data_IF_528941893021
#
_entry.id   IF_528941893021
#
_cell.length_a   1.000
_cell.length_b   1.000
_cell.length_c   1.000
_cell.angle_alpha   90.00
_cell.angle_beta   90.00
_cell.angle_gamma   90.00
#
_symmetry.space_group_name_H-M   'P 1'
#
loop_
_entity.id
_entity.type
_entity.pdbx_description
1 polymer ?
2 polymer ?
3 water ?
#
# COMPACT_ATOMS: atom_id res chain seq x y z
N UNK A 9 -13.64 10.72 -29.94
CA UNK A 9 -14.79 10.99 -29.08
C UNK A 9 -14.50 10.42 -27.70
N UNK A 10 -13.75 9.31 -27.68
CA UNK A 10 -13.22 8.81 -26.41
C UNK A 10 -12.37 9.85 -25.73
N UNK A 11 -11.52 10.56 -26.49
CA UNK A 11 -10.62 11.51 -25.89
C UNK A 11 -11.32 12.79 -25.45
N UNK A 12 -12.46 13.14 -26.08
CA UNK A 12 -13.25 14.23 -25.54
C UNK A 12 -13.80 13.88 -24.16
N UNK A 13 -14.32 12.65 -24.01
CA UNK A 13 -14.88 12.23 -22.73
C UNK A 13 -13.81 12.17 -21.65
N UNK A 14 -12.61 11.70 -22.00
CA UNK A 14 -11.53 11.63 -21.01
C UNK A 14 -11.09 13.04 -20.60
N UNK A 15 -10.95 13.95 -21.58
CA UNK A 15 -10.54 15.32 -21.25
C UNK A 15 -11.56 15.99 -20.33
N UNK A 16 -12.85 15.74 -20.58
CA UNK A 16 -13.86 16.35 -19.73
C UNK A 16 -13.81 15.77 -18.31
N UNK A 17 -13.54 14.47 -18.20
CA UNK A 17 -13.41 13.87 -16.87
C UNK A 17 -12.21 14.45 -16.14
N UNK A 18 -11.08 14.61 -16.85
CA UNK A 18 -9.89 15.19 -16.23
C UNK A 18 -10.16 16.61 -15.75
N UNK A 19 -10.89 17.38 -16.55
CA UNK A 19 -11.24 18.74 -16.15
C UNK A 19 -12.12 18.74 -14.91
N UNK A 20 -13.11 17.84 -14.86
CA UNK A 20 -13.97 17.77 -13.68
C UNK A 20 -13.15 17.44 -12.43
N UNK A 21 -12.27 16.43 -12.51
CA UNK A 21 -11.42 16.09 -11.38
C UNK A 21 -10.57 17.28 -10.96
N UNK A 22 -9.98 17.99 -11.94
CA UNK A 22 -9.07 19.09 -11.65
C UNK A 22 -9.77 20.21 -10.88
N UNK A 23 -10.91 20.71 -11.39
CA UNK A 23 -11.52 21.86 -10.72
C UNK A 23 -12.05 21.50 -9.35
N UNK A 24 -12.57 20.29 -9.16
CA UNK A 24 -12.99 19.89 -7.82
C UNK A 24 -11.79 19.73 -6.90
N UNK A 25 -10.72 19.08 -7.37
CA UNK A 25 -9.49 18.98 -6.59
C UNK A 25 -8.98 20.35 -6.20
N UNK A 26 -8.94 21.27 -7.16
CA UNK A 26 -8.46 22.60 -6.87
C UNK A 26 -9.35 23.34 -5.88
N UNK A 27 -10.67 23.16 -6.00
CA UNK A 27 -11.56 23.78 -5.02
C UNK A 27 -11.30 23.25 -3.61
N UNK A 28 -11.08 21.94 -3.49
CA UNK A 28 -10.85 21.35 -2.17
C UNK A 28 -9.51 21.80 -1.60
N UNK A 29 -8.50 21.88 -2.45
CA UNK A 29 -7.16 22.24 -2.01
C UNK A 29 -7.08 23.68 -1.52
N UNK A 30 -7.92 24.58 -2.05
CA UNK A 30 -7.83 25.97 -1.63
C UNK A 30 -8.46 26.18 -0.27
N UNK A 31 -9.45 25.37 0.11
CA UNK A 31 -9.88 25.34 1.50
C UNK A 31 -8.72 25.04 2.44
N UNK A 32 -7.86 24.09 2.04
CA UNK A 32 -6.73 23.74 2.89
C UNK A 32 -5.68 24.85 2.90
N UNK A 33 -5.43 25.44 1.73
CA UNK A 33 -4.48 26.57 1.64
C UNK A 33 -4.79 27.67 2.63
N UNK A 34 -6.06 28.11 2.67
CA UNK A 34 -6.57 29.07 3.64
C UNK A 34 -6.40 28.66 5.09
N UNK A 35 -6.67 27.40 5.43
CA UNK A 35 -6.53 27.05 6.83
C UNK A 35 -5.07 27.07 7.25
N UNK A 36 -4.14 26.81 6.31
CA UNK A 36 -2.73 26.74 6.63
C UNK A 36 -1.97 28.04 6.36
N UNK A 37 -2.61 29.01 5.71
CA UNK A 37 -1.95 30.26 5.40
C UNK A 37 -0.87 30.17 4.33
N UNK A 38 -1.06 29.31 3.32
CA UNK A 38 -0.11 29.16 2.22
C UNK A 38 -0.88 29.36 0.91
N UNK A 39 -0.15 29.46 -0.18
CA UNK A 39 -0.75 29.51 -1.50
C UNK A 39 -0.20 28.36 -2.35
N UNK A 40 -1.11 27.63 -3.01
CA UNK A 40 -0.73 26.63 -3.99
C UNK A 40 -0.60 27.28 -5.36
N UNK A 41 0.55 27.11 -5.98
CA UNK A 41 0.68 27.53 -7.36
C UNK A 41 -0.25 26.70 -8.23
N UNK A 42 -0.52 27.22 -9.43
CA UNK A 42 -1.35 26.51 -10.39
C UNK A 42 -0.73 25.18 -10.80
N UNK A 43 0.61 25.15 -10.89
CA UNK A 43 1.22 23.86 -11.15
C UNK A 43 1.15 22.89 -9.96
N UNK A 44 1.18 23.38 -8.72
CA UNK A 44 1.00 22.48 -7.57
C UNK A 44 -0.41 21.91 -7.57
N UNK A 45 -1.42 22.73 -7.89
CA UNK A 45 -2.78 22.22 -8.00
C UNK A 45 -2.88 21.21 -9.13
N UNK A 46 -2.28 21.52 -10.28
CA UNK A 46 -2.26 20.56 -11.39
C UNK A 46 -1.60 19.24 -10.98
N UNK A 47 -0.50 19.30 -10.22
CA UNK A 47 0.15 18.07 -9.76
C UNK A 47 -0.76 17.25 -8.85
N UNK A 48 -1.46 17.92 -7.94
CA UNK A 48 -2.37 17.21 -7.03
C UNK A 48 -3.56 16.62 -7.78
N UNK A 49 -4.10 17.36 -8.77
CA UNK A 49 -5.17 16.81 -9.59
C UNK A 49 -4.71 15.55 -10.30
N UNK A 50 -3.48 15.56 -10.85
CA UNK A 50 -3.01 14.41 -11.61
C UNK A 50 -2.75 13.22 -10.69
N UNK A 51 -2.16 13.45 -9.52
CA UNK A 51 -1.97 12.38 -8.54
C UNK A 51 -3.32 11.81 -8.11
N UNK A 52 -4.31 12.67 -7.93
CA UNK A 52 -5.65 12.22 -7.56
C UNK A 52 -6.28 11.37 -8.67
N UNK A 53 -6.13 11.79 -9.92
CA UNK A 53 -6.60 11.00 -11.04
C UNK A 53 -5.95 9.62 -11.05
N UNK A 54 -4.63 9.55 -10.80
CA UNK A 54 -3.96 8.25 -10.86
C UNK A 54 -4.28 7.43 -9.62
N UNK A 55 -4.52 8.08 -8.47
CA UNK A 55 -4.90 7.35 -7.27
C UNK A 55 -6.32 6.77 -7.41
N UNK A 56 -7.22 7.45 -8.12
CA UNK A 56 -8.50 6.85 -8.44
C UNK A 56 -8.31 5.55 -9.21
N UNK A 57 -7.30 5.51 -10.09
CA UNK A 57 -7.02 4.27 -10.81
C UNK A 57 -6.56 3.16 -9.88
N UNK A 58 -5.68 3.48 -8.91
CA UNK A 58 -5.29 2.48 -7.92
C UNK A 58 -6.51 1.98 -7.14
N UNK A 59 -7.35 2.91 -6.68
CA UNK A 59 -8.56 2.55 -5.95
C UNK A 59 -9.47 1.67 -6.79
N UNK A 60 -9.70 2.06 -8.04
CA UNK A 60 -10.59 1.30 -8.91
C UNK A 60 -10.09 -0.13 -9.12
N UNK A 61 -8.80 -0.28 -9.41
CA UNK A 61 -8.25 -1.61 -9.68
C UNK A 61 -8.29 -2.49 -8.43
N UNK A 62 -8.08 -1.90 -7.24
CA UNK A 62 -8.22 -2.65 -6.00
C UNK A 62 -9.67 -3.07 -5.75
N UNK A 63 -10.61 -2.12 -5.87
CA UNK A 63 -12.03 -2.43 -5.69
C UNK A 63 -12.46 -3.55 -6.62
N UNK A 64 -12.06 -3.47 -7.89
CA UNK A 64 -12.40 -4.50 -8.86
C UNK A 64 -11.87 -5.86 -8.42
N UNK A 65 -10.61 -5.92 -7.99
CA UNK A 65 -10.03 -7.19 -7.58
C UNK A 65 -10.61 -7.69 -6.26
N UNK A 66 -10.95 -6.76 -5.35
CA UNK A 66 -11.60 -7.16 -4.11
C UNK A 66 -12.98 -7.76 -4.39
N UNK A 67 -13.75 -7.13 -5.27
CA UNK A 67 -15.07 -7.67 -5.59
C UNK A 67 -14.95 -9.02 -6.28
N UNK A 68 -14.04 -9.13 -7.26
CA UNK A 68 -13.82 -10.41 -7.93
C UNK A 68 -13.37 -11.48 -6.95
N UNK A 69 -12.57 -11.09 -5.94
CA UNK A 69 -12.15 -12.05 -4.92
C UNK A 69 -13.34 -12.66 -4.20
N UNK A 70 -14.42 -11.88 -4.03
CA UNK A 70 -15.65 -12.37 -3.43
C UNK A 70 -16.63 -12.87 -4.48
N UNK A 71 -16.17 -13.08 -5.72
CA UNK A 71 -16.95 -13.69 -6.80
C UNK A 71 -18.10 -12.79 -7.24
N UNK A 72 -17.88 -11.48 -7.17
CA UNK A 72 -18.83 -10.46 -7.60
C UNK A 72 -18.22 -9.63 -8.71
N UNK A 73 -19.06 -9.27 -9.69
CA UNK A 73 -18.74 -8.24 -10.68
C UNK A 73 -19.15 -6.85 -10.22
N UNK A 74 -20.01 -6.74 -9.23
CA UNK A 74 -20.48 -5.45 -8.74
C UNK A 74 -19.76 -5.10 -7.44
N UNK A 75 -19.16 -3.91 -7.43
CA UNK A 75 -18.43 -3.42 -6.27
C UNK A 75 -19.42 -2.85 -5.27
N UNK A 76 -19.27 -3.22 -3.98
CA UNK A 76 -20.21 -2.81 -2.94
C UNK A 76 -19.48 -2.07 -1.82
N UNK A 77 -20.26 -1.62 -0.84
CA UNK A 77 -19.69 -0.91 0.29
C UNK A 77 -18.68 -1.79 1.04
N UNK A 78 -18.87 -3.12 0.98
CA UNK A 78 -17.94 -4.03 1.66
C UNK A 78 -16.55 -3.97 1.03
N UNK A 79 -16.47 -3.73 -0.28
CA UNK A 79 -15.16 -3.60 -0.93
C UNK A 79 -14.52 -2.27 -0.59
N UNK A 80 -15.32 -1.21 -0.43
CA UNK A 80 -14.78 0.07 0.02
C UNK A 80 -14.28 -0.02 1.45
N UNK A 81 -15.01 -0.71 2.32
CA UNK A 81 -14.52 -0.90 3.68
C UNK A 81 -13.15 -1.57 3.67
N UNK A 82 -12.98 -2.57 2.79
CA UNK A 82 -11.69 -3.25 2.67
C UNK A 82 -10.57 -2.30 2.23
N UNK A 83 -10.86 -1.35 1.32
CA UNK A 83 -9.85 -0.34 0.99
C UNK A 83 -9.37 0.42 2.21
N UNK A 84 -10.23 0.61 3.20
CA UNK A 84 -9.91 1.41 4.37
C UNK A 84 -9.44 0.55 5.55
N UNK A 85 -9.19 -0.74 5.31
CA UNK A 85 -8.98 -1.71 6.39
C UNK A 85 -7.85 -1.32 7.35
N UNK A 86 -6.89 -0.53 6.89
CA UNK A 86 -5.67 -0.28 7.67
C UNK A 86 -5.74 0.95 8.54
N UNK A 87 -6.76 1.78 8.39
CA UNK A 87 -6.91 2.96 9.23
C UNK A 87 -8.25 2.85 9.93
N UNK A 88 -8.21 2.57 11.22
CA UNK A 88 -9.43 2.44 12.00
C UNK A 88 -10.25 3.73 11.96
N UNK A 89 -9.58 4.87 12.09
CA UNK A 89 -10.30 6.15 12.10
C UNK A 89 -10.92 6.44 10.74
N UNK A 90 -10.20 6.13 9.65
CA UNK A 90 -10.79 6.25 8.33
C UNK A 90 -11.86 5.18 8.12
N UNK A 91 -11.55 3.93 8.49
CA UNK A 91 -12.52 2.86 8.35
C UNK A 91 -13.77 3.14 9.18
N UNK A 92 -13.58 3.75 10.37
CA UNK A 92 -14.72 4.07 11.23
C UNK A 92 -15.64 5.10 10.57
N UNK A 93 -15.07 6.16 10.00
CA UNK A 93 -15.91 7.14 9.33
C UNK A 93 -16.60 6.54 8.11
N UNK A 94 -15.86 5.77 7.31
CA UNK A 94 -16.48 5.18 6.13
C UNK A 94 -17.53 4.16 6.53
N UNK A 95 -17.27 3.40 7.60
CA UNK A 95 -18.21 2.35 8.00
C UNK A 95 -19.57 2.93 8.40
N UNK A 96 -19.59 4.01 9.20
CA UNK A 96 -20.89 4.56 9.56
C UNK A 96 -21.35 5.66 8.61
N UNK A 97 -20.51 6.14 7.70
CA UNK A 97 -21.05 6.80 6.51
C UNK A 97 -21.80 5.79 5.66
N UNK A 98 -21.29 4.56 5.59
CA UNK A 98 -21.93 3.48 4.84
C UNK A 98 -23.26 3.07 5.47
N UNK A 99 -23.32 3.01 6.80
CA UNK A 99 -24.50 2.49 7.47
C UNK A 99 -25.65 3.48 7.48
N UNK A 100 -25.39 4.78 7.31
CA UNK A 100 -26.46 5.73 7.02
C UNK A 100 -27.20 5.31 5.75
N UNK A 101 -26.44 5.01 4.70
CA UNK A 101 -27.01 4.69 3.40
C UNK A 101 -27.92 3.47 3.48
N UNK A 102 -27.42 2.38 4.07
CA UNK A 102 -28.18 1.13 4.15
C UNK A 102 -29.41 1.23 5.04
N UNK A 103 -29.59 2.33 5.77
CA UNK A 103 -30.76 2.50 6.63
C UNK A 103 -31.93 3.14 5.90
N UNK A 104 -31.65 4.06 4.98
CA UNK A 104 -32.67 4.86 4.30
C UNK A 104 -33.84 4.06 3.76
N UNK B 7 -18.59 20.86 -0.27
CA UNK B 7 -17.93 20.58 -1.53
C UNK B 7 -17.54 19.12 -1.67
N UNK B 8 -17.26 18.68 -2.87
CA UNK B 8 -16.84 17.31 -3.09
C UNK B 8 -17.09 16.86 -4.51
N UNK B 9 -16.67 15.62 -4.77
CA UNK B 9 -16.79 15.04 -6.11
C UNK B 9 -18.24 14.63 -6.37
N UNK B 10 -18.72 14.91 -7.58
CA UNK B 10 -20.03 14.45 -8.01
C UNK B 10 -20.04 12.94 -8.19
N UNK B 11 -21.20 12.32 -7.90
CA UNK B 11 -21.33 10.87 -8.05
C UNK B 11 -20.93 10.44 -9.47
N UNK B 12 -21.42 11.18 -10.48
CA UNK B 12 -21.13 10.85 -11.87
C UNK B 12 -19.64 10.92 -12.19
N UNK B 13 -18.94 11.92 -11.64
CA UNK B 13 -17.50 11.98 -11.85
C UNK B 13 -16.81 10.74 -11.30
N UNK B 14 -17.17 10.32 -10.08
CA UNK B 14 -16.55 9.14 -9.48
C UNK B 14 -16.89 7.89 -10.30
N UNK B 15 -18.15 7.75 -10.71
CA UNK B 15 -18.54 6.58 -11.51
C UNK B 15 -17.72 6.52 -12.80
N UNK B 16 -17.64 7.64 -13.53
CA UNK B 16 -16.85 7.65 -14.76
C UNK B 16 -15.38 7.37 -14.49
N UNK B 17 -14.81 7.96 -13.43
CA UNK B 17 -13.41 7.70 -13.08
C UNK B 17 -13.15 6.23 -12.84
N UNK B 18 -13.98 5.59 -12.01
CA UNK B 18 -13.77 4.18 -11.69
C UNK B 18 -13.96 3.32 -12.94
N UNK B 19 -15.05 3.57 -13.68
CA UNK B 19 -15.33 2.81 -14.89
C UNK B 19 -14.21 2.92 -15.91
N UNK B 20 -13.63 4.12 -16.06
CA UNK B 20 -12.51 4.30 -16.98
C UNK B 20 -11.33 3.38 -16.64
N UNK B 21 -11.11 3.10 -15.36
CA UNK B 21 -9.88 2.44 -14.91
C UNK B 21 -10.06 0.95 -14.62
N UNK B 22 -11.28 0.43 -14.65
CA UNK B 22 -11.47 -1.01 -14.47
C UNK B 22 -10.78 -1.78 -15.60
N UNK B 23 -10.27 -2.98 -15.28
CA UNK B 23 -9.65 -3.81 -16.31
C UNK B 23 -10.71 -4.60 -17.07
N UNK B 24 -11.81 -4.90 -16.40
CA UNK B 24 -12.77 -5.89 -16.86
C UNK B 24 -14.06 -5.17 -17.24
N UNK B 25 -14.56 -5.43 -18.45
CA UNK B 25 -15.79 -4.80 -18.89
C UNK B 25 -17.02 -5.18 -18.09
N UNK B 26 -16.98 -6.29 -17.34
CA UNK B 26 -18.13 -6.67 -16.53
C UNK B 26 -18.29 -5.79 -15.29
N UNK B 27 -17.25 -5.11 -14.86
CA UNK B 27 -17.24 -4.52 -13.53
C UNK B 27 -18.17 -3.33 -13.44
N UNK B 28 -18.94 -3.27 -12.35
CA UNK B 28 -19.84 -2.16 -12.04
C UNK B 28 -19.70 -1.79 -10.57
N UNK B 29 -20.24 -0.63 -10.20
CA UNK B 29 -20.18 -0.10 -8.83
C UNK B 29 -21.60 0.28 -8.41
N UNK B 30 -22.02 -0.17 -7.22
CA UNK B 30 -23.37 0.20 -6.83
C UNK B 30 -23.38 1.61 -6.20
N UNK B 31 -24.59 2.14 -6.00
CA UNK B 31 -24.72 3.55 -5.66
C UNK B 31 -24.11 3.91 -4.31
N UNK B 32 -24.29 3.02 -3.33
CA UNK B 32 -23.73 3.29 -2.01
C UNK B 32 -22.20 3.33 -2.05
N UNK B 33 -21.57 2.39 -2.79
CA UNK B 33 -20.12 2.40 -2.89
C UNK B 33 -19.62 3.66 -3.59
N UNK B 34 -20.37 4.16 -4.58
CA UNK B 34 -19.98 5.40 -5.25
C UNK B 34 -19.95 6.57 -4.28
N UNK B 35 -20.96 6.69 -3.42
CA UNK B 35 -20.95 7.80 -2.47
C UNK B 35 -19.82 7.67 -1.47
N UNK B 36 -19.51 6.44 -1.04
CA UNK B 36 -18.37 6.25 -0.15
C UNK B 36 -17.06 6.60 -0.84
N UNK B 37 -16.91 6.21 -2.12
CA UNK B 37 -15.67 6.52 -2.83
C UNK B 37 -15.50 8.01 -3.09
N UNK B 38 -16.61 8.74 -3.27
CA UNK B 38 -16.50 10.20 -3.37
C UNK B 38 -15.94 10.80 -2.08
N UNK B 39 -16.40 10.30 -0.93
CA UNK B 39 -15.87 10.77 0.35
C UNK B 39 -14.40 10.41 0.49
N UNK B 40 -14.02 9.18 0.13
CA UNK B 40 -12.62 8.75 0.26
C UNK B 40 -11.71 9.57 -0.65
N UNK B 41 -12.15 9.86 -1.88
CA UNK B 41 -11.36 10.68 -2.78
C UNK B 41 -11.20 12.11 -2.25
N UNK B 42 -12.23 12.66 -1.61
CA UNK B 42 -12.10 13.98 -1.01
C UNK B 42 -11.10 13.96 0.15
N UNK B 43 -11.16 12.94 0.98
CA UNK B 43 -10.18 12.79 2.06
C UNK B 43 -8.77 12.71 1.49
N UNK B 44 -8.59 11.94 0.42
CA UNK B 44 -7.27 11.85 -0.22
C UNK B 44 -6.75 13.22 -0.67
N UNK B 45 -7.59 14.00 -1.37
CA UNK B 45 -7.17 15.31 -1.85
C UNK B 45 -6.80 16.21 -0.67
N UNK B 46 -7.63 16.21 0.36
CA UNK B 46 -7.38 17.09 1.49
C UNK B 46 -6.10 16.70 2.21
N UNK B 47 -5.84 15.39 2.33
CA UNK B 47 -4.60 14.93 2.95
C UNK B 47 -3.40 15.30 2.11
N UNK B 48 -3.50 15.15 0.78
CA UNK B 48 -2.39 15.55 -0.09
C UNK B 48 -2.07 17.03 0.06
N UNK B 49 -3.11 17.88 0.00
CA UNK B 49 -2.89 19.32 0.11
C UNK B 49 -2.35 19.69 1.48
N UNK B 50 -2.88 19.09 2.54
CA UNK B 50 -2.45 19.46 3.89
C UNK B 50 -1.01 19.05 4.13
N UNK B 51 -0.62 17.86 3.66
CA UNK B 51 0.76 17.41 3.85
C UNK B 51 1.73 18.27 3.04
N UNK B 52 1.36 18.62 1.80
CA UNK B 52 2.24 19.47 1.00
C UNK B 52 2.40 20.85 1.64
N UNK B 53 1.31 21.37 2.21
CA UNK B 53 1.37 22.66 2.88
C UNK B 53 2.27 22.61 4.10
N UNK B 54 2.16 21.56 4.91
CA UNK B 54 3.01 21.44 6.08
C UNK B 54 4.48 21.32 5.71
N UNK B 55 4.78 20.65 4.60
CA UNK B 55 6.17 20.55 4.15
C UNK B 55 6.72 21.92 3.73
N UNK B 56 5.89 22.73 3.07
CA UNK B 56 6.32 24.08 2.72
C UNK B 56 6.59 24.91 3.97
N UNK B 57 5.69 24.82 4.97
CA UNK B 57 5.89 25.55 6.21
C UNK B 57 7.15 25.07 6.93
N UNK B 58 7.44 23.76 6.84
CA UNK B 58 8.66 23.26 7.45
C UNK B 58 9.89 23.88 6.81
N UNK B 59 9.82 24.21 5.52
CA UNK B 59 10.90 24.90 4.82
C UNK B 59 10.76 26.43 4.89
N UNK B 60 9.91 26.95 5.78
CA UNK B 60 9.72 28.38 5.97
C UNK B 60 9.23 29.08 4.70
N UNK B 61 8.39 28.39 3.93
CA UNK B 61 7.90 28.94 2.67
C UNK B 61 6.40 29.14 2.71
N UNK B 62 5.96 30.23 2.08
CA UNK B 62 4.56 30.61 1.88
C UNK B 62 3.94 29.93 0.65
N UNK B 63 4.72 29.73 -0.40
CA UNK B 63 4.23 29.13 -1.63
C UNK B 63 4.54 27.64 -1.66
N UNK B 64 3.53 26.83 -1.86
CA UNK B 64 3.69 25.38 -1.97
C UNK B 64 4.03 25.04 -3.42
N UNK B 65 5.17 24.40 -3.62
CA UNK B 65 5.68 24.11 -4.96
C UNK B 65 5.54 22.62 -5.23
N UNK B 66 5.80 22.26 -6.48
CA UNK B 66 5.61 20.86 -6.87
C UNK B 66 6.63 19.97 -6.17
N UNK B 67 7.79 20.52 -5.81
CA UNK B 67 8.77 19.80 -5.01
C UNK B 67 8.16 19.35 -3.68
N UNK B 68 7.31 20.19 -3.10
CA UNK B 68 6.73 19.85 -1.80
C UNK B 68 5.77 18.68 -1.92
N UNK B 69 4.96 18.65 -2.99
CA UNK B 69 4.09 17.51 -3.25
C UNK B 69 4.92 16.25 -3.48
N UNK B 70 5.98 16.36 -4.27
CA UNK B 70 6.82 15.19 -4.52
C UNK B 70 7.41 14.64 -3.22
N UNK B 71 7.73 15.52 -2.27
CA UNK B 71 8.36 15.06 -1.03
C UNK B 71 7.39 14.27 -0.17
N UNK B 72 6.12 14.68 -0.14
CA UNK B 72 5.16 14.02 0.74
C UNK B 72 4.46 12.84 0.07
N UNK B 73 4.60 12.70 -1.25
CA UNK B 73 3.83 11.68 -1.96
C UNK B 73 4.11 10.25 -1.52
N UNK B 74 5.36 9.81 -1.28
CA UNK B 74 5.55 8.39 -0.93
C UNK B 74 4.78 7.95 0.30
N UNK B 75 4.86 8.71 1.41
CA UNK B 75 4.15 8.31 2.62
C UNK B 75 2.64 8.50 2.48
N UNK B 76 2.23 9.49 1.68
CA UNK B 76 0.81 9.64 1.36
C UNK B 76 0.26 8.38 0.72
N UNK B 77 0.97 7.85 -0.30
CA UNK B 77 0.50 6.64 -0.97
C UNK B 77 0.51 5.45 -0.04
N UNK B 78 1.58 5.30 0.74
CA UNK B 78 1.66 4.21 1.71
C UNK B 78 0.50 4.27 2.69
N UNK B 79 0.11 5.48 3.10
CA UNK B 79 -0.95 5.62 4.09
C UNK B 79 -2.33 5.27 3.53
N UNK B 80 -2.50 5.24 2.20
CA UNK B 80 -3.78 4.91 1.59
C UNK B 80 -3.81 3.51 0.98
N UNK B 81 -2.77 2.71 1.21
CA UNK B 81 -2.86 1.26 1.03
C UNK B 81 -3.82 0.69 2.07
N UNK C 10 3.81 -20.06 25.83
CA UNK C 10 3.84 -18.97 24.87
C UNK C 10 4.66 -17.78 25.39
N UNK C 11 5.21 -17.93 26.61
CA UNK C 11 5.89 -16.81 27.24
C UNK C 11 7.01 -16.24 26.38
N UNK C 12 7.69 -17.06 25.60
CA UNK C 12 8.82 -16.57 24.81
C UNK C 12 8.58 -16.59 23.31
N UNK C 13 7.33 -16.75 22.85
CA UNK C 13 7.09 -16.93 21.42
C UNK C 13 7.56 -15.73 20.60
N UNK C 14 7.21 -14.51 21.04
CA UNK C 14 7.59 -13.33 20.28
C UNK C 14 9.11 -13.23 20.17
N UNK C 15 9.80 -13.39 21.31
CA UNK C 15 11.26 -13.32 21.31
C UNK C 15 11.87 -14.36 20.38
N UNK C 16 11.31 -15.58 20.39
CA UNK C 16 11.84 -16.63 19.53
C UNK C 16 11.62 -16.31 18.06
N UNK C 17 10.45 -15.77 17.72
CA UNK C 17 10.19 -15.43 16.31
C UNK C 17 11.12 -14.32 15.85
N UNK C 18 11.29 -13.28 16.67
CA UNK C 18 12.17 -12.17 16.31
C UNK C 18 13.59 -12.66 16.10
N UNK C 19 14.08 -13.53 16.98
CA UNK C 19 15.44 -14.03 16.83
C UNK C 19 15.58 -14.86 15.55
N UNK C 20 14.62 -15.76 15.29
CA UNK C 20 14.71 -16.58 14.09
C UNK C 20 14.65 -15.72 12.84
N UNK C 21 13.77 -14.72 12.83
CA UNK C 21 13.70 -13.79 11.70
C UNK C 21 15.01 -13.03 11.56
N UNK C 22 15.58 -12.58 12.68
CA UNK C 22 16.81 -11.78 12.64
C UNK C 22 17.99 -12.54 12.03
N UNK C 23 18.28 -13.74 12.54
CA UNK C 23 19.45 -14.47 12.05
C UNK C 23 19.27 -14.92 10.61
N UNK C 24 18.05 -15.31 10.20
CA UNK C 24 17.84 -15.63 8.79
C UNK C 24 18.01 -14.39 7.91
N UNK C 25 17.53 -13.24 8.38
CA UNK C 25 17.69 -12.00 7.63
C UNK C 25 19.18 -11.67 7.43
N UNK C 26 19.95 -11.75 8.51
CA UNK C 26 21.39 -11.51 8.41
C UNK C 26 22.06 -12.45 7.43
N UNK C 27 21.74 -13.74 7.52
CA UNK C 27 22.32 -14.72 6.59
C UNK C 27 21.98 -14.39 5.15
N UNK C 28 20.70 -14.08 4.89
CA UNK C 28 20.30 -13.73 3.52
C UNK C 28 20.99 -12.47 3.03
N UNK C 29 21.25 -11.51 3.91
CA UNK C 29 21.90 -10.27 3.50
C UNK C 29 23.34 -10.48 3.08
N UNK C 30 24.01 -11.52 3.58
CA UNK C 30 25.41 -11.74 3.20
C UNK C 30 25.54 -12.11 1.73
N UNK C 31 24.53 -12.79 1.16
CA UNK C 31 24.54 -13.05 -0.28
C UNK C 31 24.55 -11.74 -1.05
N UNK C 32 23.81 -10.74 -0.57
CA UNK C 32 23.79 -9.44 -1.25
C UNK C 32 25.10 -8.72 -1.03
N UNK C 33 25.66 -8.82 0.18
CA UNK C 33 26.95 -8.20 0.49
C UNK C 33 28.04 -8.74 -0.43
N UNK C 34 28.06 -10.06 -0.61
CA UNK C 34 29.04 -10.65 -1.52
C UNK C 34 28.81 -10.19 -2.95
N UNK C 35 27.56 -10.13 -3.38
CA UNK C 35 27.31 -9.81 -4.78
C UNK C 35 27.62 -8.35 -5.09
N UNK C 36 27.39 -7.43 -4.15
CA UNK C 36 27.66 -6.02 -4.38
C UNK C 36 28.98 -5.53 -3.78
N UNK C 37 29.68 -6.37 -3.02
CA UNK C 37 30.94 -5.93 -2.43
C UNK C 37 30.76 -4.89 -1.36
N UNK C 38 29.80 -5.09 -0.45
CA UNK C 38 29.56 -4.17 0.66
C UNK C 38 29.62 -4.96 1.96
N UNK C 39 29.55 -4.24 3.08
CA UNK C 39 29.38 -4.83 4.40
C UNK C 39 28.18 -4.16 5.05
N UNK C 40 27.21 -4.97 5.48
CA UNK C 40 26.06 -4.45 6.22
C UNK C 40 26.43 -4.37 7.69
N UNK C 41 26.23 -3.21 8.30
CA UNK C 41 26.51 -3.07 9.73
C UNK C 41 25.54 -3.93 10.55
N UNK C 42 25.93 -4.21 11.79
CA UNK C 42 25.06 -4.98 12.68
C UNK C 42 23.72 -4.29 12.89
N UNK C 43 23.73 -2.96 12.95
CA UNK C 43 22.50 -2.20 13.14
C UNK C 43 21.65 -2.21 11.88
N UNK C 44 22.30 -2.17 10.71
CA UNK C 44 21.54 -2.24 9.46
C UNK C 44 20.79 -3.56 9.35
N UNK C 45 21.46 -4.67 9.66
CA UNK C 45 20.78 -5.96 9.62
C UNK C 45 19.64 -5.99 10.62
N UNK C 46 19.86 -5.48 11.83
CA UNK C 46 18.80 -5.45 12.83
C UNK C 46 17.62 -4.64 12.35
N UNK C 47 17.90 -3.53 11.65
CA UNK C 47 16.84 -2.69 11.10
C UNK C 47 16.02 -3.44 10.05
N UNK C 48 16.71 -4.11 9.12
CA UNK C 48 16.02 -4.87 8.08
C UNK C 48 15.20 -5.99 8.68
N UNK C 49 15.73 -6.69 9.70
CA UNK C 49 14.91 -7.77 10.24
C UNK C 49 13.71 -7.23 11.00
N UNK C 50 13.84 -6.04 11.63
CA UNK C 50 12.70 -5.48 12.32
C UNK C 50 11.65 -4.97 11.33
N UNK C 51 12.08 -4.36 10.22
CA UNK C 51 11.14 -3.99 9.15
C UNK C 51 10.41 -5.22 8.63
N UNK C 52 11.13 -6.33 8.46
CA UNK C 52 10.52 -7.56 7.95
C UNK C 52 9.52 -8.12 8.94
N UNK C 53 9.90 -8.19 10.22
CA UNK C 53 8.97 -8.61 11.26
C UNK C 53 7.70 -7.75 11.25
N UNK C 54 7.86 -6.44 11.10
CA UNK C 54 6.69 -5.55 11.12
C UNK C 54 5.88 -5.67 9.84
N UNK C 55 6.55 -5.78 8.69
CA UNK C 55 5.83 -5.87 7.42
C UNK C 55 5.07 -7.19 7.34
N UNK C 56 5.64 -8.26 7.89
CA UNK C 56 4.93 -9.53 7.98
C UNK C 56 3.58 -9.37 8.66
N UNK C 57 3.47 -8.45 9.61
CA UNK C 57 2.17 -8.24 10.25
C UNK C 57 1.14 -7.67 9.27
N UNK C 58 1.55 -6.67 8.49
CA UNK C 58 0.69 -6.14 7.43
C UNK C 58 0.24 -7.25 6.48
N UNK C 59 1.19 -8.08 6.04
CA UNK C 59 0.85 -9.20 5.16
C UNK C 59 -0.15 -10.12 5.83
N UNK C 60 0.10 -10.48 7.09
CA UNK C 60 -0.74 -11.46 7.77
C UNK C 60 -2.16 -10.94 7.95
N UNK C 61 -2.30 -9.67 8.35
CA UNK C 61 -3.63 -9.11 8.58
C UNK C 61 -4.41 -8.99 7.27
N UNK C 62 -3.73 -8.59 6.18
CA UNK C 62 -4.38 -8.55 4.88
C UNK C 62 -4.82 -9.95 4.43
N UNK C 63 -3.92 -10.94 4.50
CA UNK C 63 -4.29 -12.30 4.14
C UNK C 63 -5.54 -12.77 4.88
N UNK C 64 -5.56 -12.57 6.21
CA UNK C 64 -6.71 -12.95 7.01
C UNK C 64 -7.97 -12.25 6.55
N UNK C 65 -7.88 -10.93 6.24
CA UNK C 65 -9.07 -10.19 5.84
C UNK C 65 -9.52 -10.60 4.45
N UNK C 66 -8.57 -10.87 3.55
CA UNK C 66 -8.89 -11.27 2.19
C UNK C 66 -9.63 -12.60 2.16
N UNK C 67 -9.19 -13.55 2.99
CA UNK C 67 -9.89 -14.82 3.13
C UNK C 67 -11.30 -14.63 3.68
N UNK C 68 -11.45 -13.79 4.71
CA UNK C 68 -12.79 -13.54 5.24
C UNK C 68 -13.69 -12.89 4.19
N UNK C 69 -13.14 -11.95 3.41
CA UNK C 69 -13.87 -11.33 2.31
C UNK C 69 -14.40 -12.34 1.32
N UNK C 70 -13.66 -13.42 1.10
CA UNK C 70 -14.10 -14.52 0.25
C UNK C 70 -14.89 -15.57 1.04
N UNK C 71 -15.23 -15.27 2.30
CA UNK C 71 -16.03 -16.13 3.17
C UNK C 71 -15.28 -17.42 3.54
N UNK C 72 -13.97 -17.32 3.69
CA UNK C 72 -13.15 -18.46 4.11
C UNK C 72 -12.43 -18.13 5.41
N UNK C 73 -12.24 -19.15 6.23
CA UNK C 73 -11.42 -19.02 7.42
C UNK C 73 -10.07 -19.72 7.25
N UNK C 74 -9.76 -20.17 6.02
CA UNK C 74 -8.45 -20.70 5.67
C UNK C 74 -7.85 -19.85 4.54
N UNK C 75 -6.68 -19.29 4.80
CA UNK C 75 -5.95 -18.55 3.78
C UNK C 75 -5.39 -19.49 2.73
N UNK C 76 -5.54 -19.13 1.44
CA UNK C 76 -5.08 -19.98 0.34
C UNK C 76 -4.16 -19.17 -0.57
N UNK C 77 -3.62 -19.83 -1.59
CA UNK C 77 -2.79 -19.13 -2.57
C UNK C 77 -3.56 -18.03 -3.29
N UNK C 78 -4.90 -18.13 -3.38
CA UNK C 78 -5.69 -17.03 -3.94
C UNK C 78 -5.49 -15.76 -3.14
N UNK C 79 -5.43 -15.86 -1.81
CA UNK C 79 -5.25 -14.68 -0.97
C UNK C 79 -3.85 -14.09 -1.15
N UNK C 80 -2.85 -14.95 -1.35
CA UNK C 80 -1.49 -14.47 -1.63
C UNK C 80 -1.45 -13.77 -2.99
N UNK C 81 -2.11 -14.34 -3.99
CA UNK C 81 -2.18 -13.66 -5.29
C UNK C 81 -2.75 -12.24 -5.15
N UNK C 82 -3.80 -12.09 -4.35
CA UNK C 82 -4.39 -10.76 -4.13
C UNK C 82 -3.43 -9.85 -3.40
N UNK C 83 -2.74 -10.39 -2.39
CA UNK C 83 -1.71 -9.63 -1.70
C UNK C 83 -0.69 -9.07 -2.67
N UNK C 84 -0.35 -9.85 -3.71
CA UNK C 84 0.66 -9.43 -4.68
C UNK C 84 0.05 -8.80 -5.93
N UNK C 85 -1.17 -8.27 -5.82
CA UNK C 85 -1.91 -7.84 -7.01
C UNK C 85 -1.17 -6.75 -7.78
N UNK C 86 -0.34 -5.96 -7.12
CA UNK C 86 0.39 -4.87 -7.77
C UNK C 86 1.81 -5.27 -8.15
N UNK C 87 2.20 -6.53 -7.96
CA UNK C 87 3.56 -7.00 -8.20
C UNK C 87 3.47 -8.35 -8.95
N UNK C 88 2.98 -8.29 -10.19
CA UNK C 88 2.82 -9.50 -11.00
C UNK C 88 4.16 -10.17 -11.27
N UNK C 89 5.21 -9.38 -11.47
CA UNK C 89 6.55 -9.96 -11.59
C UNK C 89 6.90 -10.71 -10.31
N UNK C 90 6.61 -10.12 -9.16
CA UNK C 90 6.89 -10.76 -7.88
C UNK C 90 6.11 -12.05 -7.73
N UNK C 91 4.79 -11.98 -7.88
CA UNK C 91 3.93 -13.16 -7.73
C UNK C 91 4.41 -14.30 -8.62
N UNK C 92 4.87 -13.96 -9.81
CA UNK C 92 5.28 -14.97 -10.75
C UNK C 92 6.64 -15.58 -10.39
N UNK C 93 7.51 -14.80 -9.75
CA UNK C 93 8.78 -15.34 -9.28
C UNK C 93 8.60 -16.22 -8.05
N UNK C 94 7.82 -15.75 -7.06
CA UNK C 94 7.63 -16.55 -5.85
C UNK C 94 6.87 -17.83 -6.17
N UNK C 95 5.98 -17.80 -7.17
CA UNK C 95 5.30 -19.02 -7.59
C UNK C 95 6.29 -19.97 -8.25
N UNK C 96 7.23 -19.42 -9.03
CA UNK C 96 8.24 -20.25 -9.66
C UNK C 96 9.21 -20.82 -8.64
N UNK C 97 9.69 -20.00 -7.70
CA UNK C 97 10.56 -20.50 -6.65
C UNK C 97 9.84 -21.47 -5.74
N UNK C 98 8.55 -21.24 -5.47
CA UNK C 98 7.78 -22.16 -4.65
C UNK C 98 7.64 -23.53 -5.32
N UNK C 99 7.49 -23.56 -6.65
CA UNK C 99 7.42 -24.83 -7.37
C UNK C 99 8.79 -25.46 -7.58
N UNK C 100 9.88 -24.73 -7.32
CA UNK C 100 11.21 -25.34 -7.34
C UNK C 100 11.26 -26.54 -6.40
N UNK C 101 10.46 -26.53 -5.35
CA UNK C 101 10.07 -27.72 -4.60
C UNK C 101 9.79 -28.90 -5.54
N UNK D 7 19.00 -21.27 1.10
CA UNK D 7 18.69 -20.56 2.34
C UNK D 7 17.34 -19.87 2.29
N UNK D 8 16.75 -19.62 3.45
CA UNK D 8 15.45 -18.99 3.49
C UNK D 8 14.81 -19.18 4.85
N UNK D 9 13.60 -18.67 4.97
CA UNK D 9 12.84 -18.79 6.20
C UNK D 9 12.21 -20.18 6.30
N UNK D 10 12.25 -20.77 7.49
CA UNK D 10 11.64 -22.06 7.70
C UNK D 10 10.13 -21.95 7.64
N UNK D 11 9.48 -23.02 7.18
CA UNK D 11 8.03 -22.98 7.06
C UNK D 11 7.39 -22.75 8.43
N UNK D 12 7.98 -23.32 9.48
CA UNK D 12 7.47 -23.13 10.84
C UNK D 12 7.55 -21.68 11.26
N UNK D 13 8.70 -21.02 11.01
CA UNK D 13 8.82 -19.60 11.32
C UNK D 13 7.74 -18.79 10.62
N UNK D 14 7.52 -19.03 9.32
CA UNK D 14 6.55 -18.23 8.59
C UNK D 14 5.14 -18.48 9.11
N UNK D 15 4.79 -19.74 9.38
CA UNK D 15 3.44 -20.01 9.91
C UNK D 15 3.21 -19.34 11.25
N UNK D 16 4.18 -19.46 12.17
CA UNK D 16 4.02 -18.84 13.48
C UNK D 16 4.02 -17.32 13.39
N UNK D 17 4.83 -16.78 12.48
CA UNK D 17 4.90 -15.32 12.32
C UNK D 17 3.58 -14.77 11.82
N UNK D 18 2.99 -15.42 10.81
CA UNK D 18 1.67 -14.98 10.35
C UNK D 18 0.64 -15.13 11.45
N UNK D 19 0.63 -16.29 12.12
CA UNK D 19 -0.39 -16.54 13.14
C UNK D 19 -0.31 -15.54 14.28
N UNK D 20 0.93 -15.22 14.72
CA UNK D 20 1.11 -14.22 15.77
C UNK D 20 0.39 -12.91 15.45
N UNK D 21 0.31 -12.56 14.17
CA UNK D 21 -0.23 -11.28 13.73
C UNK D 21 -1.68 -11.35 13.28
N UNK D 22 -2.29 -12.54 13.24
CA UNK D 22 -3.72 -12.62 12.94
C UNK D 22 -4.52 -11.95 14.05
N UNK D 23 -5.68 -11.39 13.67
CA UNK D 23 -6.65 -10.95 14.66
C UNK D 23 -7.18 -12.13 15.46
N UNK D 24 -7.42 -13.26 14.78
CA UNK D 24 -7.91 -14.48 15.40
C UNK D 24 -6.89 -15.58 15.16
N UNK D 25 -6.27 -16.07 16.23
CA UNK D 25 -5.25 -17.10 16.14
C UNK D 25 -5.72 -18.42 15.56
N UNK D 26 -7.04 -18.64 15.52
CA UNK D 26 -7.60 -19.84 14.89
C UNK D 26 -7.64 -19.76 13.37
N UNK D 27 -7.44 -18.58 12.78
CA UNK D 27 -7.36 -18.46 11.33
C UNK D 27 -6.31 -19.42 10.80
N UNK D 28 -6.65 -20.11 9.72
CA UNK D 28 -5.78 -21.14 9.17
C UNK D 28 -5.13 -20.67 7.87
N UNK D 29 -4.02 -21.31 7.53
CA UNK D 29 -3.28 -21.01 6.30
C UNK D 29 -2.78 -22.31 5.70
N UNK D 30 -3.08 -22.54 4.42
CA UNK D 30 -2.75 -23.85 3.87
C UNK D 30 -1.30 -23.89 3.40
N UNK D 31 -0.84 -25.09 3.03
CA UNK D 31 0.57 -25.31 2.79
C UNK D 31 1.09 -24.52 1.60
N UNK D 32 0.31 -24.44 0.53
CA UNK D 32 0.70 -23.66 -0.65
C UNK D 32 0.93 -22.20 -0.28
N UNK D 33 -0.01 -21.60 0.46
CA UNK D 33 0.13 -20.20 0.85
C UNK D 33 1.38 -19.99 1.71
N UNK D 34 1.70 -20.94 2.58
CA UNK D 34 2.88 -20.80 3.42
C UNK D 34 4.17 -20.79 2.59
N UNK D 35 4.24 -21.67 1.58
CA UNK D 35 5.43 -21.70 0.75
C UNK D 35 5.58 -20.43 -0.08
N UNK D 36 4.47 -19.92 -0.63
CA UNK D 36 4.50 -18.65 -1.34
C UNK D 36 4.94 -17.52 -0.41
N UNK D 37 4.45 -17.50 0.82
CA UNK D 37 4.81 -16.42 1.75
C UNK D 37 6.27 -16.52 2.20
N UNK D 38 6.81 -17.75 2.29
CA UNK D 38 8.24 -17.86 2.62
C UNK D 38 9.11 -17.26 1.51
N UNK D 39 8.76 -17.53 0.25
CA UNK D 39 9.53 -16.98 -0.86
C UNK D 39 9.37 -15.47 -0.93
N UNK D 40 8.18 -14.97 -0.61
CA UNK D 40 7.94 -13.53 -0.65
C UNK D 40 8.83 -12.81 0.38
N UNK D 41 8.89 -13.34 1.60
CA UNK D 41 9.69 -12.70 2.65
C UNK D 41 11.19 -12.74 2.34
N UNK D 42 11.65 -13.82 1.69
CA UNK D 42 13.05 -13.90 1.28
C UNK D 42 13.36 -12.82 0.25
N UNK D 43 12.49 -12.66 -0.75
CA UNK D 43 12.68 -11.61 -1.75
C UNK D 43 12.63 -10.23 -1.09
N UNK D 44 11.73 -10.05 -0.12
CA UNK D 44 11.63 -8.76 0.54
C UNK D 44 12.94 -8.40 1.26
N UNK D 45 13.51 -9.36 2.01
CA UNK D 45 14.78 -9.13 2.68
C UNK D 45 15.89 -8.83 1.67
N UNK D 46 15.97 -9.63 0.60
CA UNK D 46 17.06 -9.41 -0.35
C UNK D 46 16.91 -8.07 -1.05
N UNK D 47 15.68 -7.65 -1.34
CA UNK D 47 15.44 -6.35 -1.96
C UNK D 47 15.79 -5.21 -1.01
N UNK D 48 15.43 -5.34 0.27
CA UNK D 48 15.80 -4.30 1.23
C UNK D 48 17.31 -4.18 1.32
N UNK D 49 18.00 -5.31 1.42
CA UNK D 49 19.46 -5.30 1.50
C UNK D 49 20.07 -4.71 0.22
N UNK D 50 19.56 -5.12 -0.95
CA UNK D 50 20.12 -4.62 -2.20
C UNK D 50 19.89 -3.13 -2.36
N UNK D 51 18.70 -2.63 -1.98
CA UNK D 51 18.41 -1.21 -2.13
C UNK D 51 19.29 -0.37 -1.20
N UNK D 52 19.45 -0.81 0.05
CA UNK D 52 20.30 -0.09 0.99
C UNK D 52 21.76 -0.10 0.52
N UNK D 53 22.25 -1.27 0.12
CA UNK D 53 23.58 -1.36 -0.47
C UNK D 53 23.72 -0.48 -1.69
N UNK D 54 22.71 -0.50 -2.58
CA UNK D 54 22.81 0.24 -3.82
C UNK D 54 22.79 1.74 -3.54
N UNK D 55 22.21 2.15 -2.41
CA UNK D 55 22.27 3.54 -1.95
C UNK D 55 23.62 3.87 -1.32
N UNK D 56 24.17 2.98 -0.51
CA UNK D 56 25.49 3.23 0.06
C UNK D 56 26.56 3.32 -1.03
N UNK D 57 26.41 2.54 -2.10
CA UNK D 57 27.33 2.64 -3.22
C UNK D 57 27.16 3.97 -3.96
N UNK D 58 25.95 4.52 -3.96
CA UNK D 58 25.75 5.84 -4.55
C UNK D 58 26.51 6.92 -3.78
N UNK D 59 26.72 6.71 -2.49
CA UNK D 59 27.51 7.62 -1.67
C UNK D 59 28.98 7.21 -1.58
N UNK D 60 29.42 6.28 -2.43
CA UNK D 60 30.80 5.81 -2.45
C UNK D 60 31.22 5.22 -1.11
N UNK D 61 30.40 4.32 -0.58
CA UNK D 61 30.69 3.66 0.69
C UNK D 61 30.55 2.16 0.52
N UNK D 62 31.44 1.39 1.16
CA UNK D 62 31.23 -0.05 1.21
C UNK D 62 30.52 -0.48 2.49
N UNK D 63 30.45 0.39 3.49
CA UNK D 63 29.78 0.06 4.75
C UNK D 63 28.34 0.56 4.67
N UNK D 64 27.37 -0.34 4.80
CA UNK D 64 25.95 0.03 4.73
C UNK D 64 25.44 0.33 6.15
N UNK D 65 24.96 1.56 6.37
CA UNK D 65 24.50 1.95 7.70
C UNK D 65 22.99 2.13 7.73
N UNK D 66 22.47 2.34 8.94
CA UNK D 66 21.03 2.39 9.13
C UNK D 66 20.42 3.58 8.41
N UNK D 67 21.17 4.67 8.25
CA UNK D 67 20.68 5.80 7.48
C UNK D 67 20.39 5.42 6.04
N UNK D 68 21.14 4.46 5.49
CA UNK D 68 20.88 4.00 4.12
C UNK D 68 19.57 3.24 4.05
N UNK D 69 19.29 2.37 5.03
CA UNK D 69 17.98 1.72 5.11
C UNK D 69 16.87 2.77 5.16
N UNK D 70 17.04 3.77 6.03
CA UNK D 70 16.03 4.81 6.18
C UNK D 70 15.74 5.51 4.85
N UNK D 71 16.77 5.75 4.05
CA UNK D 71 16.58 6.48 2.81
C UNK D 71 15.74 5.68 1.81
N UNK D 72 15.94 4.36 1.75
CA UNK D 72 15.30 3.54 0.72
C UNK D 72 13.99 2.94 1.17
N UNK D 73 13.65 3.05 2.46
CA UNK D 73 12.49 2.32 2.97
C UNK D 73 11.18 2.69 2.28
N UNK D 74 10.82 3.99 2.13
CA UNK D 74 9.53 4.28 1.49
C UNK D 74 9.38 3.64 0.11
N UNK D 75 10.41 3.69 -0.72
CA UNK D 75 10.29 3.10 -2.06
C UNK D 75 10.28 1.58 -1.99
N UNK D 76 11.01 1.00 -1.04
CA UNK D 76 10.93 -0.44 -0.84
C UNK D 76 9.50 -0.87 -0.56
N UNK D 77 8.85 -0.22 0.41
CA UNK D 77 7.49 -0.58 0.76
C UNK D 77 6.54 -0.32 -0.40
N UNK D 78 6.73 0.79 -1.13
CA UNK D 78 5.85 1.10 -2.25
C UNK D 78 5.88 0.03 -3.33
N UNK D 79 7.06 -0.57 -3.56
CA UNK D 79 7.18 -1.55 -4.62
C UNK D 79 6.63 -2.91 -4.23
N UNK D 80 6.27 -3.11 -2.96
CA UNK D 80 5.74 -4.39 -2.49
C UNK D 80 4.26 -4.37 -2.15
N UNK D 81 3.67 -3.22 -1.87
CA UNK D 81 2.29 -3.20 -1.40
C UNK D 81 1.31 -3.23 -2.57
#
# INVERSE_FOLDING_TARGET
>A
GSEAAGGEQRELLIQRLRAAVHYTTGALAQDVAEDKGVLFSKQTVAAISEITFRQAENFARDLEMFARHAKRSTITSEDVKLLARRSNSLLKYITQKSDELASSNME
>B
GYEEREGGFRKETVERLLRLHFRDGRTRVNGDALLLMAELLKVFVREAAARAARQAQAEDLEKVDIEHVEKVLPQLLLDFV
>C
GSEAAGGEQRELLIQRLRAAVHYTTGALAQDVAEDKGVLFSKQTVAAISEITFRQAENFARDLEMFARHAKRSTITSEDVKLLARRSNSLLKYITQKSDELASSNME
>D
GYEEREGGFRKETVERLLRLHFRDGRTRVNGDALLLMAELLKVFVREAAARAARQAQAEDLEKVDIEHVEKVLPQLLLDFV
#
